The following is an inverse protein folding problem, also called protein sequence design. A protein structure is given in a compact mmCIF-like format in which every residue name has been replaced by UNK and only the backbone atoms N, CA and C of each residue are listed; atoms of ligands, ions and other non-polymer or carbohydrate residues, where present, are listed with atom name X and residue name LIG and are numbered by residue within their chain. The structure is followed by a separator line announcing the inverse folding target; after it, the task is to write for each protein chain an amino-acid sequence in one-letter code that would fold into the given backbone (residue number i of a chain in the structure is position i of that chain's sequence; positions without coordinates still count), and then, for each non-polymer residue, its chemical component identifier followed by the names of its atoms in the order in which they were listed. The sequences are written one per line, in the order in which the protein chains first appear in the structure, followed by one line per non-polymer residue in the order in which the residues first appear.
data_IF_203011531196
#
_entry.id   IF_203011531196
#
_cell.length_a   1.000
_cell.length_b   1.000
_cell.length_c   1.000
_cell.angle_alpha   90.00
_cell.angle_beta   90.00
_cell.angle_gamma   90.00
#
_symmetry.space_group_name_H-M   'P 1'
#
loop_
_entity.id
_entity.type
_entity.pdbx_description
1 polymer ?
#
# COMPACT_ATOMS: atom_id res chain seq x y z
N UNK A 1 -19.32 -17.20 3.04
CA UNK A 1 -17.60 -16.21 2.17
C UNK A 1 -16.67 -16.59 2.44
N UNK A 2 -16.43 -17.35 0.73
CA UNK A 2 -14.95 -17.37 1.04
C UNK A 2 -14.03 -16.43 1.03
N UNK A 3 -13.36 -16.23 1.73
CA UNK A 3 -11.73 -15.77 2.01
C UNK A 3 -11.02 -15.68 0.79
N UNK A 4 -11.19 -15.45 -0.81
CA UNK A 4 -10.64 -16.04 -1.96
C UNK A 4 -9.25 -15.02 -1.51
N UNK A 5 -7.88 -15.40 -1.61
CA UNK A 5 -6.46 -15.37 -1.62
C UNK A 5 -6.02 -14.84 -3.57
N UNK A 6 -6.14 -13.82 -3.60
CA UNK A 6 -5.21 -13.45 -4.78
C UNK A 6 -4.24 -13.39 -4.72
N UNK A 7 -3.59 -14.34 -5.86
CA UNK A 7 -2.26 -14.56 -6.07
C UNK A 7 -1.34 -13.43 -7.32
N UNK A 8 -1.06 -12.46 -7.71
CA UNK A 8 -0.43 -11.60 -8.45
C UNK A 8 0.79 -11.62 -8.80
N UNK A 9 1.15 -12.40 -10.19
CA UNK A 9 2.47 -11.70 -10.37
C UNK A 9 2.63 -11.09 -11.48
N UNK A 10 3.57 -10.41 -11.13
CA UNK A 10 3.75 -8.76 -11.76
C UNK A 10 5.31 -9.23 -12.76
N UNK A 11 4.93 -9.04 -14.20
CA UNK A 11 6.33 -9.00 -14.65
C UNK A 11 7.35 -10.42 -14.59
N UNK A 12 7.04 -11.58 -14.92
CA UNK A 12 8.16 -12.53 -14.80
C UNK A 12 9.79 -12.21 -15.20
N UNK A 13 9.67 -11.13 -15.76
CA UNK A 13 11.35 -10.97 -16.17
C UNK A 13 11.93 -9.74 -14.77
N UNK A 14 11.36 -9.54 -14.16
CA UNK A 14 11.33 -8.41 -13.12
C UNK A 14 11.36 -6.94 -13.79
N UNK A 15 11.14 -6.32 -14.75
CA UNK A 15 11.12 -5.37 -15.73
C UNK A 15 9.96 -4.23 -15.33
N UNK A 16 10.70 -3.46 -14.67
CA UNK A 16 9.45 -2.20 -14.26
C UNK A 16 8.72 -1.69 -15.52
N UNK A 17 7.60 -1.74 -15.70
CA UNK A 17 6.78 -1.45 -16.43
C UNK A 17 5.59 -0.41 -16.15
N UNK A 18 5.58 0.87 -16.46
CA UNK A 18 4.51 2.03 -16.47
C UNK A 18 2.86 1.21 -16.31
N UNK A 19 3.00 -0.02 -16.97
CA UNK A 19 1.78 -0.26 -17.60
C UNK A 19 1.02 -1.50 -17.11
N UNK A 20 2.15 -1.83 -15.00
CA UNK A 20 1.64 -3.09 -14.94
C UNK A 20 0.82 -3.09 -13.51
N UNK A 21 -0.22 -3.41 -14.09
CA UNK A 21 -1.41 -2.75 -12.53
C UNK A 21 -2.52 -4.01 -12.82
N UNK A 22 -3.24 -4.14 -11.49
CA UNK A 22 -4.14 -5.07 -11.71
C UNK A 22 -5.27 -4.28 -10.43
N UNK A 23 -6.66 -3.97 -11.06
CA UNK A 23 -7.83 -3.71 -10.47
C UNK A 23 -8.55 -5.16 -9.56
N UNK A 24 -8.70 -4.88 -8.57
CA UNK A 24 -9.71 -5.68 -7.54
C UNK A 24 -10.96 -5.80 -8.76
N UNK A 25 -11.68 -6.39 -8.83
CA UNK A 25 -12.87 -6.39 -9.64
C UNK A 25 -14.23 -5.89 -8.62
N UNK A 26 -13.97 -5.16 -7.72
CA UNK A 26 -15.10 -4.90 -6.88
C UNK A 26 -14.35 -3.71 -6.07
N UNK A 27 -14.86 -2.23 -6.10
CA UNK A 27 -15.21 -1.14 -5.79
C UNK A 27 -15.72 -1.62 -4.13
N UNK A 28 -14.40 -0.80 -2.82
CA UNK A 28 -14.69 -0.68 -1.39
C UNK A 28 -15.07 0.20 -1.01
N UNK A 29 -16.13 0.50 -0.23
CA UNK A 29 -16.17 1.76 0.57
C UNK A 29 -15.17 1.17 1.57
N UNK A 30 -14.16 2.68 1.99
CA UNK A 30 -13.06 2.30 3.09
C UNK A 30 -13.90 2.99 4.13
N UNK A 31 -13.33 2.59 5.26
CA UNK A 31 -13.79 2.46 6.85
C UNK A 31 -13.18 3.49 7.24
N UNK A 32 -13.31 4.08 8.65
CA UNK A 32 -12.73 5.21 9.20
C UNK A 32 -11.36 4.37 9.93
N UNK A 33 -11.92 3.20 10.32
CA UNK A 33 -10.99 2.12 10.87
C UNK A 33 -10.33 0.99 9.63
N UNK A 34 -9.42 1.14 9.55
CA UNK A 34 -8.90 -0.39 8.57
C UNK A 34 -7.61 -0.72 8.89
N UNK A 35 -7.66 -2.31 8.29
CA UNK A 35 -6.27 -3.29 8.26
C UNK A 35 -6.11 -3.44 6.82
N UNK A 36 -4.89 -2.81 6.51
CA UNK A 36 -4.55 -3.50 5.06
C UNK A 36 -3.02 -3.96 5.03
N UNK A 37 -3.17 -5.67 4.84
CA UNK A 37 -2.30 -6.34 4.52
C UNK A 37 -1.80 -6.90 3.58
N UNK A 38 -0.42 -7.23 2.71
CA UNK A 38 -0.44 -7.37 1.75
C UNK A 38 1.18 -8.66 1.85
N UNK A 39 1.34 -9.38 0.93
CA UNK A 39 2.57 -10.19 1.18
C UNK A 39 3.49 -9.60 -0.05
N UNK A 40 4.48 -9.39 -0.43
CA UNK A 40 5.25 -9.09 -1.31
C UNK A 40 6.54 -9.57 -1.42
N UNK A 41 7.35 -9.93 -2.56
CA UNK A 41 8.64 -10.34 -2.86
C UNK A 41 9.41 -9.42 -3.59
N UNK A 42 10.64 -8.83 -3.64
CA UNK A 42 11.52 -7.89 -4.00
C UNK A 42 12.25 -8.94 -4.88
N UNK A 43 12.52 -8.57 -6.38
CA UNK A 43 13.00 -10.08 -6.55
C UNK A 43 14.48 -9.04 -7.43
N UNK A 44 14.24 -7.46 -7.80
CA UNK A 44 15.10 -6.23 -7.84
C UNK A 44 14.88 -5.26 -7.91
N UNK A 45 16.17 -4.57 -6.98
CA UNK A 45 15.74 -3.29 -6.40
C UNK A 45 16.14 -2.26 -7.75
N UNK A 46 14.43 -1.78 -7.53
CA UNK A 46 14.99 -0.46 -8.66
C UNK A 46 13.85 0.41 -7.89
N UNK A 47 14.07 2.22 -8.54
CA UNK A 47 13.18 3.25 -8.26
C UNK A 47 11.99 2.97 -7.97
N UNK A 48 11.38 3.42 -6.72
CA UNK A 48 10.24 3.29 -6.74
C UNK A 48 8.78 2.87 -6.94
N UNK A 49 8.73 1.30 -6.30
CA UNK A 49 7.44 0.56 -6.36
C UNK A 49 6.76 0.75 -5.63
N UNK A 50 5.51 1.51 -6.09
CA UNK A 50 4.16 1.93 -5.28
C UNK A 50 3.73 0.11 -5.52
N UNK A 51 2.79 -0.67 -4.45
CA UNK A 51 2.67 -2.06 -4.79
C UNK A 51 1.04 -2.05 -4.33
N UNK A 52 0.45 -1.22 -3.80
CA UNK A 52 -1.05 -1.15 -3.56
C UNK A 52 -1.53 0.07 -3.24
N UNK A 53 -2.88 0.48 -3.87
CA UNK A 53 -3.19 1.93 -4.21
C UNK A 53 -5.01 0.91 -3.69
N UNK A 54 -5.40 2.17 -2.74
CA UNK A 54 -6.76 2.88 -2.72
C UNK A 54 -6.90 3.90 -2.92
N UNK A 55 -7.77 4.14 -4.54
CA UNK A 55 -7.97 5.18 -4.70
C UNK A 55 -9.44 5.72 -5.04
N UNK A 56 -10.21 7.16 -4.67
CA UNK A 56 -11.25 7.37 -4.48
C UNK A 56 -11.45 7.60 -5.78
N UNK A 57 -12.86 7.05 -5.90
CA UNK A 57 -13.79 7.17 -7.45
C UNK A 57 -14.04 8.32 -8.23
N UNK A 58 -13.56 8.99 -7.28
CA UNK A 58 -14.71 10.18 -8.12
C UNK A 58 -13.17 11.42 -8.21
N UNK A 59 -12.10 11.26 -7.33
CA UNK A 59 -10.86 11.87 -7.22
C UNK A 59 -9.70 11.12 -7.19
N UNK A 60 -8.87 10.64 -7.98
CA UNK A 60 -8.06 10.10 -7.53
C UNK A 60 -6.89 10.65 -6.61
N UNK A 61 -6.41 11.72 -6.85
CA UNK A 61 -5.86 12.55 -5.98
C UNK A 61 -6.02 13.19 -4.63
N UNK A 62 -7.66 13.06 -3.95
CA UNK A 62 -7.84 12.81 -3.22
C UNK A 62 -7.84 11.44 -2.07
N UNK A 63 -7.06 11.87 -0.83
CA UNK A 63 -6.43 10.83 0.54
C UNK A 63 -6.32 9.24 -0.05
N UNK A 64 -5.58 9.45 -0.99
CA UNK A 64 -4.97 7.75 -1.42
C UNK A 64 -4.65 6.86 -0.56
N UNK A 65 -4.81 6.01 -0.09
CA UNK A 65 -4.15 4.71 0.98
C UNK A 65 -3.37 4.15 0.65
N UNK A 66 -1.89 4.18 0.41
CA UNK A 66 -0.47 3.37 -0.32
C UNK A 66 0.56 2.74 0.39
N UNK A 67 0.61 1.89 -0.08
CA UNK A 67 2.02 0.97 0.35
C UNK A 67 3.11 1.13 -0.92
N UNK A 68 3.85 1.91 -0.63
CA UNK A 68 5.16 2.21 -1.69
C UNK A 68 6.14 1.59 -1.52
N UNK A 69 7.52 1.06 -1.69
CA UNK A 69 8.53 0.86 -1.18
C UNK A 69 9.33 1.32 -2.16
N UNK A 70 10.41 2.06 -1.49
CA UNK A 70 11.71 2.58 -2.16
C UNK A 70 12.78 1.89 -1.72
N UNK A 71 14.09 2.57 -2.51
CA UNK A 71 15.33 1.67 -1.85
C UNK A 71 15.66 1.94 -0.25
N UNK A 72 15.35 0.94 0.23
CA UNK A 72 15.27 1.14 1.73
C UNK A 72 14.40 1.42 2.05
N UNK A 73 13.92 2.57 2.40
CA UNK A 73 12.25 2.99 2.55
C UNK A 73 10.88 2.17 2.21
N UNK A 74 10.37 2.64 3.44
CA UNK A 74 8.81 1.98 2.52
C UNK A 74 7.68 3.52 2.78
N UNK A 75 7.60 3.97 1.97
CA UNK A 75 6.24 5.31 2.20
C UNK A 75 4.90 4.32 2.46
N UNK A 76 4.17 4.91 3.51
CA UNK A 76 2.72 4.94 4.02
C UNK A 76 1.72 5.88 3.39
N UNK A 77 0.67 5.41 2.88
CA UNK A 77 -0.25 7.44 3.29
C UNK A 77 -1.61 6.50 3.78
N UNK A 78 -1.77 7.55 4.97
CA UNK A 78 -3.32 7.08 5.36
C UNK A 78 -4.77 7.50 4.98
N UNK A 79 -4.48 8.76 4.08
CA UNK A 79 -5.22 9.02 3.35
C UNK A 79 -4.54 10.58 3.51
N UNK A 80 -4.19 11.35 2.38
CA UNK A 80 -3.37 12.55 2.24
C UNK A 80 -1.94 12.42 2.30
N UNK A 81 -0.91 13.40 2.53
CA UNK A 81 0.56 13.12 2.52
C UNK A 81 1.26 12.24 3.11
N UNK A 82 2.02 10.91 2.53
CA UNK A 82 2.76 9.97 3.10
C UNK A 82 3.69 10.54 3.51
N UNK A 83 4.23 9.58 4.36
CA UNK A 83 5.30 9.79 4.82
C UNK A 83 6.23 8.71 4.63
N UNK A 84 7.54 9.17 3.89
CA UNK A 84 8.46 7.83 4.45
C UNK A 84 9.27 7.31 5.79
N UNK A 85 9.56 5.92 6.03
CA UNK A 85 10.49 5.58 7.00
C UNK A 85 11.22 4.80 6.91
N UNK A 86 12.11 5.30 7.64
CA UNK A 86 13.64 4.23 7.45
C UNK A 86 13.09 2.65 8.01
N UNK A 87 13.81 1.79 7.04
CA UNK A 87 13.49 0.33 7.49
C UNK A 87 14.15 -0.15 8.15
N UNK A 88 14.41 -0.90 9.78
CA UNK A 88 15.05 -1.36 10.44
C UNK A 88 16.17 -2.76 9.81
N UNK A 89 15.92 -3.04 8.15
CA UNK A 89 16.54 -3.96 7.84
C UNK A 89 17.00 -3.49 6.38
N UNK A 90 17.68 -3.97 6.07
CA UNK A 90 17.77 -3.18 4.09
C UNK A 90 16.94 -4.44 3.95
N UNK A 91 16.06 -3.89 3.08
CA UNK A 91 15.45 -5.03 2.03
C UNK A 91 16.14 -5.87 1.19
N UNK A 92 15.74 -7.25 1.21
CA UNK A 92 16.74 -8.47 0.54
C UNK A 92 15.86 -8.88 -0.89
N UNK A 93 16.78 -8.81 -1.52
CA UNK A 93 15.96 -9.73 -3.01
C UNK A 93 15.51 -11.01 -2.57
N UNK A 94 14.78 -11.48 -3.24
CA UNK A 94 14.15 -12.90 -3.50
C UNK A 94 13.61 -12.89 -1.87
N UNK A 95 13.35 -12.22 -0.80
CA UNK A 95 12.44 -12.68 0.17
C UNK A 95 11.28 -12.03 0.08
N UNK A 96 10.37 -13.12 0.66
CA UNK A 96 8.86 -12.53 1.29
C UNK A 96 8.99 -11.54 2.44
N UNK A 97 8.33 -11.04 2.54
CA UNK A 97 7.94 -10.11 3.43
C UNK A 97 6.51 -9.70 3.62
N UNK A 98 5.81 -9.68 4.94
CA UNK A 98 4.56 -9.60 5.32
C UNK A 98 4.32 -7.74 5.51
N UNK A 99 3.80 -7.11 4.96
CA UNK A 99 3.65 -6.02 5.46
C UNK A 99 1.80 -5.62 5.99
N UNK A 100 1.90 -4.85 6.68
CA UNK A 100 0.11 -4.77 7.28
C UNK A 100 0.52 -3.09 7.85
N UNK A 101 -0.90 -1.93 7.65
CA UNK A 101 -0.81 -0.89 7.98
C UNK A 101 -2.45 -0.69 8.58
N UNK A 102 -2.43 0.04 9.51
CA UNK A 102 -3.76 0.24 10.46
C UNK A 102 -4.05 1.20 10.60
N UNK A 103 -5.13 1.45 10.53
CA UNK A 103 -5.69 3.27 10.41
C UNK A 103 -6.91 2.99 12.09
N UNK A 104 -6.57 3.13 12.83
CA UNK A 104 -7.92 3.87 13.87
C UNK A 104 -8.45 5.12 14.26
N UNK A 105 -9.37 5.31 13.33
CA UNK A 105 -10.16 6.31 13.45
C UNK A 105 -10.73 6.80 14.98
N UNK A 106 -10.80 5.99 16.42
CA UNK A 106 -11.35 6.30 17.29
C UNK A 106 -10.46 6.96 18.43
N UNK A 107 -8.81 6.40 18.06
CA UNK A 107 -7.63 7.21 18.88
C UNK A 107 -6.81 7.72 18.37
N UNK A 108 -6.95 8.16 16.59
CA UNK A 108 -6.13 8.55 15.56
C UNK A 108 -5.26 8.05 16.00
N UNK A 109 -4.72 6.98 15.62
CA UNK A 109 -3.18 6.30 15.53
C UNK A 109 -3.26 5.40 13.91
N UNK A 110 -2.30 5.83 13.23
CA UNK A 110 -1.64 4.83 12.01
C UNK A 110 -0.26 3.95 12.99
N UNK A 111 -0.38 3.18 12.18
CA UNK A 111 0.86 1.94 12.88
C UNK A 111 0.83 1.27 11.67
N UNK A 112 2.12 0.89 11.39
CA UNK A 112 2.86 -0.14 10.29
C UNK A 112 3.95 -1.37 11.14
N UNK A 113 3.75 -2.38 10.60
CA UNK A 113 4.08 -3.19 10.67
C UNK A 113 4.70 -4.10 9.48
N UNK A 114 5.93 -4.85 9.43
CA UNK A 114 6.87 -5.58 9.25
C UNK A 114 7.03 -7.07 9.16
N UNK A 115 6.56 -8.11 9.14
CA UNK A 115 6.84 -8.99 9.43
C UNK A 115 6.57 -9.28 10.51
N UNK A 116 5.15 -8.81 10.94
CA UNK A 116 4.83 -8.63 12.32
C UNK A 116 5.21 -8.13 13.31
N UNK A 117 6.36 -6.88 13.05
CA UNK A 117 7.18 -6.02 14.01
C UNK A 117 6.54 -4.91 13.65
N UNK A 118 6.18 -4.22 14.89
CA UNK A 118 5.95 -2.79 14.84
C UNK A 118 7.07 -1.87 14.63
N UNK A 119 7.21 -0.84 12.88
CA UNK A 119 7.92 -0.31 13.21
C UNK A 119 7.64 1.14 13.42
N UNK A 120 6.00 2.01 13.11
CA UNK A 120 5.83 2.85 13.06
C UNK A 120 4.60 2.83 13.53
N UNK A 121 4.42 4.24 15.19
CA UNK A 121 2.86 4.01 15.65
C UNK A 121 3.18 5.80 15.61
N UNK A 122 1.91 6.52 14.97
CA UNK A 122 1.87 8.28 14.85
C UNK A 122 0.08 8.18 14.63
N UNK A 123 0.44 9.50 15.17
CA UNK A 123 -0.80 10.56 15.25
C UNK A 123 -1.41 10.60 13.69
N UNK A 124 -2.82 10.76 13.39
CA UNK A 124 -3.17 10.85 12.04
C UNK A 124 -4.29 12.21 12.39
N UNK A 125 -3.95 12.43 11.19
CA UNK A 125 -5.20 13.81 10.74
C UNK A 125 -6.67 12.64 10.52
N UNK A 126 -8.08 13.19 11.33
CA UNK A 126 -9.25 13.17 10.99
C UNK A 126 -8.72 12.89 9.60
N UNK A 127 -9.43 12.22 8.85
CA UNK A 127 -9.70 12.29 7.40
C UNK A 127 -11.22 12.24 7.27
N UNK A 128 -11.71 12.94 6.11
CA UNK A 128 -13.45 12.90 5.77
C UNK A 128 -14.12 11.51 5.24
N UNK A 129 -15.02 11.88 5.44
CA UNK A 129 -16.35 10.69 5.28
C UNK A 129 -15.82 9.27 4.77
N UNK A 130 -16.62 8.12 4.84
CA UNK A 130 -16.17 7.05 4.21
C UNK A 130 -15.91 7.03 2.53
N UNK A 131 -14.89 7.24 1.31
CA UNK A 131 -15.14 7.19 0.37
C UNK A 131 -15.43 5.55 -0.34
N UNK A 132 -15.48 5.73 -1.37
CA UNK A 132 -15.89 4.76 -2.37
C UNK A 132 -14.55 4.27 -3.27
N UNK A 133 -13.48 3.76 -3.35
CA UNK A 133 -12.62 3.10 -3.44
C UNK A 133 -12.26 2.02 -4.62
N UNK A 134 -11.41 2.14 -5.29
CA UNK A 134 -10.58 1.17 -6.37
C UNK A 134 -9.32 0.85 -5.75
N UNK A 135 -9.24 -0.53 -5.78
CA UNK A 135 -8.50 -1.05 -5.56
C UNK A 135 -7.39 -1.71 -6.22
N UNK A 136 -6.19 -1.12 -6.50
CA UNK A 136 -5.30 -1.72 -7.44
C UNK A 136 -4.01 -1.68 -6.75
N UNK A 137 -3.16 -2.60 -7.34
CA UNK A 137 -1.69 -3.52 -6.95
C UNK A 137 -1.48 -3.26 -8.64
N UNK A 138 -0.01 -2.98 -7.87
CA UNK A 138 1.14 -2.84 -9.06
C UNK A 138 2.31 -2.65 -9.25
N UNK A 139 3.00 -1.53 -10.40
CA UNK A 139 4.07 -1.29 -10.37
C UNK A 139 4.15 0.01 -11.08
N UNK A 140 4.68 1.33 -10.12
CA UNK A 140 4.50 2.57 -10.71
C UNK A 140 3.05 3.34 -10.71
N UNK A 141 3.51 5.39 -9.99
CA UNK A 141 1.99 5.83 -10.02
C UNK A 141 1.65 6.47 -11.12
N UNK A 142 2.75 6.77 -11.89
CA UNK A 142 2.71 7.79 -13.27
C UNK A 142 1.86 7.40 -14.41
N UNK A 143 0.89 6.82 -14.13
CA UNK A 143 -0.46 6.54 -15.73
C UNK A 143 -1.24 6.35 -15.18
N UNK A 144 -1.64 6.39 -13.70
CA UNK A 144 -3.27 6.07 -13.20
C UNK A 144 -3.96 7.04 -13.14
N UNK A 145 -3.33 8.33 -13.70
CA UNK A 145 -4.48 9.32 -13.93
C UNK A 145 -5.15 9.39 -14.90
#
# INVERSE_FOLDING_TARGET
DEKTIKVITFNPDGKQRSTTSMRLARDIQDSPSYTLCLRFNIWVFRLYNAMIYLQNIIDADINPISFETYFQKIRTKYGGFGKFYEMPINFAAEKWYHYCQTRDAATLQGRVYLDGQLLVEEPLIAIPDPATVKVIIGQDWNRVC
#
